data_IF_401544918280
#
_entry.id   IF_401544918280
#
_cell.length_a   1.000
_cell.length_b   1.000
_cell.length_c   1.000
_cell.angle_alpha   90.00
_cell.angle_beta   90.00
_cell.angle_gamma   90.00
#
_symmetry.space_group_name_H-M   'P 1'
#
loop_
_entity.id
_entity.type
_entity.pdbx_description
1 polymer ?
#
# COMPACT_ATOMS: atom_id res chain seq x y z
N UNK A 1 26.63 3.60 -9.07
CA UNK A 1 25.68 3.40 -9.05
C UNK A 1 24.79 4.21 -8.12
N UNK A 2 22.99 4.06 -8.96
CA UNK A 2 22.47 5.19 -8.01
C UNK A 2 21.46 4.00 -7.66
N UNK A 3 20.69 3.65 -6.15
CA UNK A 3 19.95 3.19 -5.67
C UNK A 3 18.92 4.04 -5.22
N UNK A 4 17.19 3.40 -5.56
CA UNK A 4 16.18 4.10 -5.44
C UNK A 4 15.17 3.09 -4.38
N UNK A 5 15.12 3.66 -3.20
CA UNK A 5 14.25 3.28 -2.35
C UNK A 5 13.12 3.59 -1.88
N UNK A 6 11.78 3.41 -2.02
CA UNK A 6 10.62 3.66 -1.59
C UNK A 6 10.51 3.96 0.23
N UNK A 7 10.30 5.20 0.47
CA UNK A 7 10.37 5.19 1.66
C UNK A 7 9.01 6.08 2.20
N UNK A 8 7.66 6.15 1.41
CA UNK A 8 6.48 6.39 1.37
C UNK A 8 5.32 6.04 0.51
N UNK A 9 4.14 5.72 0.60
CA UNK A 9 3.20 5.22 -0.68
C UNK A 9 2.15 5.72 -0.03
N UNK A 10 1.33 6.11 -1.12
CA UNK A 10 0.35 6.79 -0.79
C UNK A 10 -0.91 6.74 -1.46
N UNK A 11 -2.13 5.81 -1.30
CA UNK A 11 -3.34 5.91 -2.09
C UNK A 11 -4.28 6.95 -1.91
N UNK A 12 -4.80 7.33 -3.31
CA UNK A 12 -5.20 8.45 -3.16
C UNK A 12 -6.43 7.95 -4.28
N UNK A 13 -7.78 7.15 -3.67
CA UNK A 13 -8.78 6.48 -4.54
C UNK A 13 -7.91 5.03 -4.75
N UNK A 14 -8.11 5.30 -6.76
CA UNK A 14 -7.38 4.20 -7.28
C UNK A 14 -5.92 4.80 -7.69
N UNK A 15 -5.46 6.09 -7.47
CA UNK A 15 -4.11 6.76 -7.98
C UNK A 15 -3.00 6.50 -6.64
N UNK A 16 -1.74 7.02 -7.32
CA UNK A 16 -0.46 6.57 -6.06
C UNK A 16 0.15 7.64 -6.04
N UNK A 17 0.51 8.07 -4.83
CA UNK A 17 1.72 8.94 -4.70
C UNK A 17 2.77 8.27 -3.96
N UNK A 18 3.98 8.30 -4.49
CA UNK A 18 4.87 7.68 -3.78
C UNK A 18 6.21 8.82 -3.70
N UNK A 19 7.40 8.79 -2.52
CA UNK A 19 7.71 9.49 -2.38
C UNK A 19 8.89 8.30 -1.87
N UNK A 20 10.33 8.49 -2.79
CA UNK A 20 11.69 7.51 -3.78
C UNK A 20 12.82 8.44 -2.80
N UNK A 21 13.76 7.31 -2.43
CA UNK A 21 15.05 8.11 -2.29
C UNK A 21 15.94 7.75 -3.09
N UNK A 22 16.41 8.39 -4.09
CA UNK A 22 17.46 7.77 -4.81
C UNK A 22 19.15 8.64 -4.32
N UNK A 23 19.73 7.07 -3.90
CA UNK A 23 21.14 7.65 -3.51
C UNK A 23 22.03 7.41 -4.50
N UNK A 24 22.85 8.23 -5.09
CA UNK A 24 24.14 8.23 -6.07
C UNK A 24 25.11 8.14 -5.47
N UNK A 25 26.29 7.23 -5.74
CA UNK A 25 27.46 7.14 -4.98
C UNK A 25 28.52 7.67 -6.31
N UNK A 26 29.18 8.44 -5.74
CA UNK A 26 29.96 9.57 -6.45
C UNK A 26 31.36 9.05 -6.63
N UNK A 27 31.92 9.10 -7.55
CA UNK A 27 32.88 8.19 -7.60
C UNK A 27 34.54 8.65 -6.55
N UNK A 28 34.02 9.87 -5.66
CA UNK A 28 35.27 10.51 -4.84
C UNK A 28 35.06 9.76 -3.51
N UNK A 29 34.10 9.03 -3.35
CA UNK A 29 33.54 8.40 -1.91
C UNK A 29 32.42 9.25 -1.01
N UNK A 30 31.71 10.40 -2.11
CA UNK A 30 30.65 10.66 -0.89
C UNK A 30 29.48 10.24 -1.74
N UNK A 31 27.93 10.36 -1.52
CA UNK A 31 26.71 9.60 -1.33
C UNK A 31 25.90 11.27 -2.11
N UNK A 32 24.96 11.35 -2.75
CA UNK A 32 24.07 12.45 -2.94
C UNK A 32 22.63 11.34 -2.77
N UNK A 33 21.93 12.11 -1.45
CA UNK A 33 20.48 11.36 -1.56
C UNK A 33 19.55 12.32 -2.45
N UNK A 34 18.98 12.34 -3.19
CA UNK A 34 17.84 13.41 -3.29
C UNK A 34 16.25 12.55 -3.50
N UNK A 35 15.03 13.29 -2.23
CA UNK A 35 14.26 12.74 -2.88
C UNK A 35 12.94 13.10 -3.88
N UNK A 36 12.75 12.07 -4.04
CA UNK A 36 11.28 12.64 -5.35
C UNK A 36 10.26 11.82 -4.91
N UNK A 37 9.52 12.88 -5.42
CA UNK A 37 7.96 12.64 -4.90
C UNK A 37 7.01 12.28 -6.29
N UNK A 38 6.71 11.30 -7.17
CA UNK A 38 6.18 11.06 -7.87
C UNK A 38 4.80 10.61 -8.00
N UNK A 39 4.22 11.50 -8.48
CA UNK A 39 2.11 11.47 -8.58
C UNK A 39 1.96 10.87 -9.67
N UNK A 40 1.77 9.70 -9.85
CA UNK A 40 1.21 8.42 -10.55
C UNK A 40 -0.66 8.46 -10.95
N UNK A 41 -0.96 8.73 -12.11
CA UNK A 41 -2.68 8.92 -12.33
C UNK A 41 -3.24 7.40 -13.18
N UNK A 42 -2.31 6.88 -13.17
CA UNK A 42 -2.72 5.07 -13.61
C UNK A 42 -3.46 4.60 -12.45
N UNK A 43 -4.40 4.11 -13.28
CA UNK A 43 -5.50 2.76 -12.30
C UNK A 43 -4.44 1.81 -11.50
N UNK A 44 -3.95 1.74 -9.94
CA UNK A 44 -3.74 1.00 -8.98
C UNK A 44 -4.12 -0.62 -9.35
N UNK A 45 -3.25 -1.71 -9.64
CA UNK A 45 -4.33 -3.19 -9.78
C UNK A 45 -4.52 -3.37 -8.35
N UNK A 46 -5.18 -4.31 -8.65
CA UNK A 46 -6.10 -4.89 -7.05
C UNK A 46 -4.78 -5.87 -5.95
N UNK A 47 -4.04 -6.04 -6.74
CA UNK A 47 -2.93 -6.31 -5.60
C UNK A 47 -2.10 -5.89 -4.69
N UNK A 48 -2.07 -4.52 -5.45
CA UNK A 48 -1.31 -3.38 -4.88
C UNK A 48 -2.62 -3.02 -3.63
N UNK A 49 -3.89 -3.30 -3.92
CA UNK A 49 -5.05 -2.79 -3.18
C UNK A 49 -4.81 -3.80 -1.89
N UNK A 50 -4.86 -5.23 -2.06
CA UNK A 50 -4.93 -6.17 -1.43
C UNK A 50 -3.97 -6.42 -0.23
N UNK A 51 -2.57 -5.64 -1.07
CA UNK A 51 -1.24 -5.76 -0.28
C UNK A 51 -1.55 -4.62 0.85
N UNK A 52 -2.01 -3.26 0.57
CA UNK A 52 -2.95 -2.19 1.62
C UNK A 52 -3.74 -2.96 2.59
N UNK A 53 -4.69 -3.54 2.15
CA UNK A 53 -5.76 -4.22 2.95
C UNK A 53 -4.87 -4.98 4.02
N UNK A 54 -4.46 -6.12 3.99
CA UNK A 54 -3.52 -6.44 4.74
C UNK A 54 -2.75 -5.62 5.94
N UNK A 55 -2.15 -4.55 5.56
CA UNK A 55 -1.89 -3.66 6.89
C UNK A 55 -3.11 -3.54 7.69
N UNK A 56 -4.31 -3.32 7.46
CA UNK A 56 -5.22 -2.98 8.39
C UNK A 56 -5.22 -3.43 10.15
N UNK A 57 -5.13 -5.07 9.91
CA UNK A 57 -5.09 -5.38 11.28
C UNK A 57 -3.56 -4.97 12.17
N UNK A 58 -2.70 -4.44 11.40
CA UNK A 58 -1.61 -3.72 12.35
C UNK A 58 -2.06 -2.40 12.54
N UNK A 59 -3.06 -1.40 11.29
CA UNK A 59 -3.04 -0.68 12.00
C UNK A 59 -4.11 0.09 13.27
N UNK A 60 -5.50 -1.46 13.20
CA UNK A 60 -5.69 -1.62 14.26
C UNK A 60 -5.52 -2.10 15.55
N UNK A 61 -4.20 -3.00 15.47
CA UNK A 61 -3.79 -3.56 16.67
C UNK A 61 -3.04 -2.28 17.54
N UNK A 62 -1.95 -1.75 16.51
CA UNK A 62 -1.13 -0.56 17.26
C UNK A 62 -1.47 0.57 17.76
N UNK A 63 -2.99 0.69 17.31
CA UNK A 63 -3.65 2.24 18.01
C UNK A 63 -4.15 1.64 19.09
N UNK A 64 -4.47 0.32 19.55
CA UNK A 64 -5.54 -0.37 20.28
C UNK A 64 -7.36 0.06 20.20
N UNK A 65 -7.45 0.11 19.07
CA UNK A 65 -8.89 0.22 18.89
C UNK A 65 -9.49 -0.78 19.19
N UNK A 66 -10.98 -0.60 19.29
CA UNK A 66 -11.94 -1.66 20.42
C UNK A 66 -11.90 -2.91 19.40
N UNK A 67 -11.48 -3.02 18.45
CA UNK A 67 -11.85 -4.05 17.07
C UNK A 67 -10.58 -4.66 17.52
N UNK A 68 -9.23 -4.19 18.27
CA UNK A 68 -7.83 -5.01 18.10
C UNK A 68 -9.01 -6.35 19.23
N UNK A 69 -9.73 -6.07 20.32
CA UNK A 69 -9.66 -7.18 21.15
C UNK A 69 -10.41 -8.68 19.80
N UNK A 70 -10.58 -8.51 18.79
CA UNK A 70 -11.28 -9.55 18.10
C UNK A 70 -9.53 -10.11 17.31
N UNK A 71 -8.84 -9.52 17.12
CA UNK A 71 -7.14 -10.01 16.95
C UNK A 71 -6.51 -10.68 18.06
N UNK A 72 -7.25 -11.95 18.73
CA UNK A 72 -7.10 -13.23 19.52
C UNK A 72 -6.23 -14.21 18.06
N UNK A 73 -4.94 -14.31 18.93
CA UNK A 73 -4.45 -15.55 17.49
C UNK A 73 -3.15 -15.35 17.82
N UNK A 74 -2.20 -15.83 18.04
CA UNK A 74 -0.71 -16.07 17.75
C UNK A 74 -0.35 -15.68 16.09
N UNK A 75 -1.01 -15.18 15.48
CA UNK A 75 -0.84 -15.31 13.83
C UNK A 75 -2.10 -14.33 13.32
N UNK A 76 -1.69 -13.24 12.38
CA UNK A 76 -2.86 -12.21 12.01
C UNK A 76 -2.96 -12.60 10.08
N UNK A 77 -2.00 -13.85 9.81
CA UNK A 77 -2.22 -13.94 8.73
C UNK A 77 -3.04 -14.35 8.21
N UNK A 78 -4.19 -15.43 8.41
CA UNK A 78 -5.39 -16.16 8.70
C UNK A 78 -6.79 -15.21 9.10
N UNK A 79 -6.27 -13.95 9.55
CA UNK A 79 -7.27 -12.93 10.17
C UNK A 79 -8.29 -12.23 9.31
N UNK A 80 -9.66 -13.12 9.27
CA UNK A 80 -10.59 -12.23 8.83
C UNK A 80 -10.80 -10.71 8.43
N UNK A 81 -10.05 -9.83 7.20
CA UNK A 81 -10.13 -8.74 7.16
C UNK A 81 -11.86 -8.19 7.03
N UNK A 82 -12.51 -8.68 6.46
CA UNK A 82 -13.79 -7.97 6.45
C UNK A 82 -14.84 -7.92 7.68
N UNK A 83 -14.14 -8.39 8.69
CA UNK A 83 -14.27 -7.74 9.95
C UNK A 83 -13.70 -6.29 10.51
N UNK A 84 -12.66 -6.13 9.54
CA UNK A 84 -12.13 -4.62 9.66
C UNK A 84 -12.98 -3.46 8.55
N UNK A 85 -14.22 -4.02 8.15
CA UNK A 85 -14.19 -3.53 6.67
C UNK A 85 -14.57 -1.81 6.83
N UNK A 86 -14.80 -1.23 7.95
CA UNK A 86 -14.92 -0.07 8.31
C UNK A 86 -13.42 0.50 8.53
N UNK A 87 -12.48 0.17 8.40
CA UNK A 87 -11.22 0.50 8.33
C UNK A 87 -10.63 0.70 7.07
N UNK A 88 -9.68 1.22 6.41
CA UNK A 88 -9.02 1.17 5.22
C UNK A 88 -7.80 2.12 5.42
N UNK A 89 -6.46 1.37 4.98
CA UNK A 89 -5.32 1.83 4.88
C UNK A 89 -4.83 2.79 3.41
N UNK A 90 -4.55 3.94 3.90
CA UNK A 90 -4.47 4.63 2.94
C UNK A 90 -3.03 4.81 2.30
N UNK A 91 -2.09 4.37 3.35
CA UNK A 91 -0.54 4.48 3.16
C UNK A 91 0.34 3.85 4.46
N UNK A 92 1.82 4.17 3.99
CA UNK A 92 2.59 3.73 4.68
C UNK A 92 3.74 5.25 4.46
N UNK A 93 4.72 5.69 5.55
CA UNK A 93 5.76 5.89 5.79
C UNK A 93 6.75 5.08 6.76
N UNK A 94 7.52 4.83 5.74
CA UNK A 94 9.19 4.03 6.15
C UNK A 94 10.11 5.14 7.14
N UNK A 95 10.73 4.54 8.22
CA UNK A 95 11.36 5.60 8.66
C UNK A 95 12.33 5.23 9.34
N UNK A 96 13.18 5.68 10.20
CA UNK A 96 14.55 5.33 11.00
C UNK A 96 15.76 4.80 9.85
N UNK A 97 16.65 4.38 10.34
CA UNK A 97 17.83 3.46 9.75
C UNK A 97 18.41 2.41 11.13
N UNK A 98 18.71 1.58 10.41
CA UNK A 98 19.54 0.14 11.46
C UNK A 98 18.41 -0.59 12.26
N UNK A 99 19.09 -1.03 13.46
CA UNK A 99 18.36 -1.42 14.19
C UNK A 99 16.64 -0.44 15.13
N UNK A 100 16.99 0.88 14.49
CA UNK A 100 15.60 1.72 14.37
C UNK A 100 14.49 1.42 13.46
N UNK A 101 14.67 1.10 12.56
CA UNK A 101 13.56 1.18 11.48
C UNK A 101 12.31 0.89 11.69
N UNK A 102 11.29 1.32 11.02
CA UNK A 102 9.87 1.08 11.28
C UNK A 102 8.83 2.08 10.72
N UNK A 103 7.97 1.67 10.67
CA UNK A 103 6.59 2.12 9.74
C UNK A 103 5.82 2.94 10.38
N UNK A 104 4.86 4.17 9.70
CA UNK A 104 4.02 4.70 10.25
C UNK A 104 2.86 4.46 9.40
N UNK A 105 2.00 3.99 9.89
CA UNK A 105 0.59 3.63 8.85
C UNK A 105 -0.61 4.89 8.71
N UNK A 106 -0.97 5.06 7.64
CA UNK A 106 -1.55 6.28 7.62
C UNK A 106 -2.99 5.66 6.81
N UNK A 107 -3.80 5.78 7.40
CA UNK A 107 -5.69 5.33 7.03
C UNK A 107 -6.50 6.31 7.52
N UNK A 108 -7.87 5.65 7.57
CA UNK A 108 -8.96 6.31 7.84
C UNK A 108 -10.44 5.09 8.40
N UNK A 109 -11.36 5.24 9.29
CA UNK A 109 -12.14 4.72 9.38
C UNK A 109 -13.46 5.62 9.03
N UNK A 110 -14.01 4.95 8.79
CA UNK A 110 -15.85 5.44 8.44
C UNK A 110 -16.95 4.68 9.12
N UNK A 111 -17.72 5.32 10.02
CA UNK A 111 -18.45 5.45 10.86
C UNK A 111 -19.92 5.07 10.12
N UNK A 112 -20.45 4.52 10.82
CA UNK A 112 -22.37 4.07 10.05
C UNK A 112 -23.35 5.39 9.96
N UNK A 113 -22.54 6.42 10.37
CA UNK A 113 -23.06 8.32 10.75
C UNK A 113 -22.48 8.93 9.46
N UNK A 114 -21.63 7.98 8.45
CA UNK A 114 -20.75 8.39 7.53
C UNK A 114 -19.92 9.79 8.15
N UNK A 115 -19.62 9.95 8.86
CA UNK A 115 -18.20 10.59 9.63
C UNK A 115 -17.03 9.67 9.00
N UNK A 116 -15.78 10.06 9.07
CA UNK A 116 -14.94 9.79 8.47
C UNK A 116 -13.76 10.39 9.63
N UNK A 117 -12.78 9.48 10.56
CA UNK A 117 -11.94 8.78 11.31
C UNK A 117 -10.32 9.19 10.22
N UNK A 118 -9.37 10.41 10.59
CA UNK A 118 -8.37 9.74 9.44
C UNK A 118 -7.48 9.27 11.08
N UNK A 119 -6.41 8.40 10.55
CA UNK A 119 -6.02 7.54 11.40
C UNK A 119 -4.35 7.31 11.19
N UNK A 120 -3.41 7.84 11.79
CA UNK A 120 -2.50 7.85 11.69
C UNK A 120 -1.79 7.14 12.89
N UNK A 121 -1.24 6.19 12.58
CA UNK A 121 -0.56 5.39 14.10
C UNK A 121 0.85 5.63 14.50
N UNK A 122 1.23 5.40 16.00
CA UNK A 122 2.34 5.59 16.08
C UNK A 122 3.16 5.05 15.31
N UNK A 123 4.60 5.34 15.36
CA UNK A 123 5.79 4.67 14.97
C UNK A 123 5.99 3.64 15.43
N UNK A 124 5.54 2.21 14.70
CA UNK A 124 5.85 1.42 15.02
C UNK A 124 7.61 0.36 14.46
N UNK A 125 8.41 0.58 15.31
CA UNK A 125 9.62 -0.26 14.94
C UNK A 125 9.74 -1.79 14.72
N UNK A 126 10.35 -2.55 14.21
CA UNK A 126 10.58 -3.76 13.71
C UNK A 126 11.29 -4.51 14.61
N UNK A 127 12.45 -3.99 15.16
CA UNK A 127 13.12 -4.41 16.40
C UNK A 127 12.90 -3.33 17.69
N UNK A 128 11.84 -3.34 18.62
CA UNK A 128 11.95 -2.18 20.20
C UNK A 128 12.00 -2.98 21.10
N UNK A 129 13.13 -3.18 21.55
CA UNK A 129 13.62 -3.82 23.51
C UNK A 129 12.30 -3.09 24.45
N UNK A 130 11.74 -2.20 24.31
CA UNK A 130 11.09 -1.66 24.90
C UNK A 130 9.57 -1.57 25.08
N UNK A 131 9.37 -1.49 24.04
CA UNK A 131 7.73 -2.27 23.70
C UNK A 131 7.68 -2.39 22.16
N UNK A 132 7.76 -3.78 22.67
CA UNK A 132 7.66 -4.62 21.10
C UNK A 132 6.49 -4.82 20.57
N UNK A 133 6.32 -4.92 19.36
CA UNK A 133 5.32 -4.76 18.79
C UNK A 133 5.10 -6.69 19.03
N UNK A 134 3.92 -6.85 18.85
CA UNK A 134 3.32 -8.70 19.03
C UNK A 134 3.77 -9.09 17.39
N UNK A 135 3.61 -8.68 16.51
CA UNK A 135 3.31 -8.62 14.88
C UNK A 135 4.50 -7.71 13.95
N UNK A 136 5.14 -7.66 14.85
CA UNK A 136 6.09 -6.91 13.72
C UNK A 136 7.08 -7.98 13.15
N UNK A 137 7.66 -8.66 12.68
CA UNK A 137 7.88 -9.33 11.76
C UNK A 137 6.47 -9.23 10.50
N UNK A 138 5.70 -10.22 10.85
CA UNK A 138 4.27 -10.19 9.91
C UNK A 138 3.87 -8.52 9.18
N UNK A 139 4.63 -7.64 10.57
CA UNK A 139 4.19 -6.20 9.63
C UNK A 139 5.04 -5.72 8.42
N UNK A 140 6.39 -6.48 8.90
CA UNK A 140 7.53 -6.21 8.34
C UNK A 140 7.52 -7.04 6.63
N UNK A 141 7.34 -8.20 6.90
CA UNK A 141 6.59 -8.88 5.72
C UNK A 141 5.30 -8.35 4.59
N UNK A 142 4.53 -7.92 5.27
CA UNK A 142 3.18 -7.24 4.81
C UNK A 142 3.87 -5.89 4.02
N UNK A 143 4.64 -4.76 4.71
CA UNK A 143 4.92 -3.94 4.36
C UNK A 143 5.58 -3.77 2.78
N UNK A 144 7.09 -4.90 2.98
CA UNK A 144 7.58 -5.45 1.99
C UNK A 144 6.98 -6.16 1.03
N UNK A 145 5.99 -6.80 1.15
CA UNK A 145 4.71 -6.92 -0.13
C UNK A 145 4.11 -5.55 -0.72
N UNK A 146 4.16 -4.38 0.12
CA UNK A 146 3.43 -3.48 -0.44
C UNK A 146 4.43 -2.72 -1.26
N UNK A 147 5.73 -2.53 -0.31
CA UNK A 147 7.19 -1.98 -1.37
C UNK A 147 7.10 -2.42 -2.52
N UNK A 148 7.10 -3.85 -2.87
CA UNK A 148 6.96 -4.15 -3.96
C UNK A 148 5.98 -4.24 -4.79
N UNK A 149 4.81 -4.71 -4.37
CA UNK A 149 3.92 -3.93 -5.06
C UNK A 149 3.69 -2.47 -5.83
N UNK A 150 4.68 -1.87 -4.93
CA UNK A 150 4.50 -0.17 -5.54
C UNK A 150 5.73 -0.24 -6.49
N UNK A 151 7.06 -1.06 -6.49
CA UNK A 151 8.04 -1.02 -7.02
C UNK A 151 7.01 -1.77 -8.53
N UNK A 152 6.53 -2.49 -8.76
CA UNK A 152 5.96 -3.41 -9.57
C UNK A 152 5.35 -2.47 -10.87
N UNK A 153 4.14 -1.52 -9.45
CA UNK A 153 3.62 -0.53 -10.07
C UNK A 153 4.45 0.65 -11.51
N UNK A 154 5.68 0.94 -10.50
CA UNK A 154 6.48 1.77 -10.74
C UNK A 154 7.23 1.78 -11.79
N UNK A 155 8.33 0.81 -12.32
CA UNK A 155 9.10 0.42 -12.88
C UNK A 155 8.68 -0.98 -13.68
N UNK A 156 7.60 -1.62 -13.91
CA UNK A 156 7.45 -2.93 -14.30
C UNK A 156 6.20 -2.44 -15.35
N UNK A 157 5.31 -1.49 -14.96
CA UNK A 157 4.13 -1.29 -15.41
C UNK A 157 2.94 -2.04 -15.10
N UNK A 158 2.93 -2.23 -13.73
CA UNK A 158 2.06 -3.05 -13.45
C UNK A 158 0.68 -2.30 -13.02
N UNK A 159 -0.24 -2.05 -14.21
CA UNK A 159 -1.26 -0.93 -13.67
C UNK A 159 -1.89 -1.31 -14.39
N UNK A 160 -3.56 -1.59 -13.77
CA UNK A 160 -4.66 -2.08 -14.52
C UNK A 160 -5.25 -1.74 -15.62
N UNK A 161 -5.11 -1.95 -16.67
CA UNK A 161 -5.46 -1.57 -17.77
C UNK A 161 -6.99 -1.33 -17.62
N UNK A 162 -7.60 -0.33 -18.23
CA UNK A 162 -8.71 -0.09 -18.32
C UNK A 162 -9.19 -0.71 -19.93
N UNK A 163 -10.38 -2.21 -19.78
CA UNK A 163 -10.43 -2.59 -20.64
C UNK A 163 -11.41 -1.99 -21.82
N UNK A 164 -10.81 -1.30 -23.09
CA UNK A 164 -11.41 -0.92 -23.68
C UNK A 164 -12.75 -1.25 -24.43
N UNK A 165 -13.96 -1.16 -24.33
CA UNK A 165 -15.16 -2.30 -24.97
C UNK A 165 -14.29 -2.27 -26.53
N UNK A 166 -14.52 -3.56 -26.38
CA UNK A 166 -14.07 -4.34 -27.94
C UNK A 166 -15.62 -3.79 -28.59
N UNK A 167 -15.44 -3.01 -29.84
CA UNK A 167 -16.33 -2.81 -30.87
C UNK A 167 -16.91 -3.81 -31.18
N UNK A 168 -17.91 -4.57 -30.47
CA UNK A 168 -19.16 -5.89 -31.72
C UNK A 168 -19.30 -5.12 -32.95
N UNK A 169 -18.64 -5.27 -33.80
CA UNK A 169 -19.35 -4.30 -35.13
C UNK A 169 -20.38 -6.00 -35.35
N UNK A 170 -21.78 -5.29 -35.31
CA UNK A 170 -23.11 -6.13 -35.91
C UNK A 170 -22.88 -6.15 -37.27
N UNK A 171 -22.19 -6.86 -37.73
CA UNK A 171 -22.02 -7.20 -39.51
C UNK A 171 -23.67 -7.30 -39.50
N UNK A 172 -24.67 -6.08 -39.95
CA UNK A 172 -25.79 -6.14 -40.13
C UNK A 172 -26.38 -7.61 -41.66
N UNK A 173 -27.26 -8.26 -41.06
CA UNK A 173 -27.60 -8.73 -42.00
C UNK A 173 -28.51 -7.93 -43.11
N UNK A 174 -27.65 -7.77 -44.16
CA UNK A 174 -28.11 -7.38 -45.24
C UNK A 174 -28.72 -7.94 -46.16
N UNK A 175 -29.77 -8.39 -46.17
CA UNK A 175 -31.13 -8.82 -47.26
C UNK A 175 -30.84 -8.76 -48.33
N UNK A 176 -30.92 -9.96 -49.17
CA UNK A 176 -30.69 -9.62 -50.80
C UNK A 176 -31.65 -11.06 -51.56
N UNK A 177 -33.29 -10.46 -51.44
CA UNK A 177 -33.91 -10.90 -52.10
C UNK A 177 -33.90 -10.11 -53.61
N UNK A 178 -34.15 -10.67 -54.75
CA UNK A 178 -34.34 -10.57 -56.10
C UNK A 178 -33.22 -10.95 -57.23
N UNK A 179 -33.35 -12.49 -58.04
CA UNK A 179 -33.90 -12.17 -59.15
C UNK A 179 -33.64 -13.62 -59.38
#
# INVERSE_FOLDING_TARGET
MSTITVKKAKLKDRSLEVNLEETINTPGGGSVTNEILKKCNTLVHDDLIAAFDRLKVHMVKACDFKKSELITGESIENFDLSLLSDYRVKGFSIGGQDDNEGVVLIGSREFASGKILNIITPFIRYADEVDPYEFAPELADAINAAVYEVEQYLFENKYAIKQLEIPFDEEDQENSEAA
#
